data_IF_109796876791
#
_entry.id   IF_109796876791
#
_cell.length_a   1.000
_cell.length_b   1.000
_cell.length_c   1.000
_cell.angle_alpha   90.00
_cell.angle_beta   90.00
_cell.angle_gamma   90.00
#
_symmetry.space_group_name_H-M   'P 1'
#
loop_
_entity.id
_entity.type
_entity.pdbx_description
1 polymer ?
#
# COMPACT_ATOMS: atom_id res chain seq x y z
N UNK A 1 13.40 -1.64 -18.78
CA UNK A 1 12.44 -1.75 -17.82
C UNK A 1 11.72 0.09 -17.62
N UNK A 2 11.52 0.77 -18.58
CA UNK A 2 11.46 2.22 -19.01
C UNK A 2 10.02 2.05 -20.43
N UNK A 3 10.59 0.98 -20.82
CA UNK A 3 9.82 0.54 -22.36
C UNK A 3 8.78 -0.24 -21.98
N UNK A 4 8.70 -0.99 -20.97
CA UNK A 4 7.43 -1.96 -20.46
C UNK A 4 7.16 -1.78 -19.43
N UNK A 5 7.27 -0.68 -18.29
CA UNK A 5 6.74 -0.62 -17.09
C UNK A 5 6.60 1.53 -16.84
N UNK A 6 7.30 2.20 -18.14
CA UNK A 6 6.73 3.36 -17.95
C UNK A 6 8.09 4.33 -16.22
N UNK A 7 8.69 3.13 -16.02
CA UNK A 7 9.69 3.72 -14.89
C UNK A 7 10.42 3.10 -14.52
N UNK A 8 12.20 4.13 -14.33
CA UNK A 8 12.93 3.63 -14.50
C UNK A 8 13.73 2.46 -13.13
N UNK A 9 13.20 2.22 -11.92
CA UNK A 9 13.27 1.85 -10.76
C UNK A 9 13.22 0.83 -10.27
N UNK A 10 11.56 0.05 -10.95
CA UNK A 10 11.31 -0.99 -11.01
C UNK A 10 11.61 -2.38 -9.99
N UNK A 11 12.74 -2.48 -10.40
CA UNK A 11 13.85 -3.46 -9.44
C UNK A 11 14.83 -3.12 -8.75
N UNK A 12 15.10 -1.40 -8.65
CA UNK A 12 16.44 -1.61 -8.08
C UNK A 12 16.76 -1.02 -6.52
N UNK A 13 15.39 -0.22 -5.79
CA UNK A 13 15.80 0.01 -4.61
C UNK A 13 14.59 -0.02 -3.94
N UNK A 14 13.38 -0.70 -4.21
CA UNK A 14 12.23 -0.89 -3.16
C UNK A 14 12.03 -1.75 -2.06
N UNK A 15 12.43 -0.61 -0.76
CA UNK A 15 12.24 -1.50 0.14
C UNK A 15 10.92 -1.20 1.31
N UNK A 16 10.22 -2.37 1.31
CA UNK A 16 9.21 -2.55 1.91
C UNK A 16 9.01 -1.73 3.36
N UNK A 17 8.09 -0.67 3.80
CA UNK A 17 7.41 -0.14 4.46
C UNK A 17 6.12 0.55 5.04
N UNK A 18 6.02 0.20 6.38
CA UNK A 18 4.44 0.93 6.60
C UNK A 18 4.82 2.04 7.46
N UNK A 19 3.91 3.14 6.58
CA UNK A 19 3.71 4.62 7.04
C UNK A 19 2.85 4.29 8.66
N UNK A 20 3.57 4.08 10.18
CA UNK A 20 2.90 4.05 11.04
C UNK A 20 2.78 5.65 11.65
N UNK A 21 3.02 6.64 11.27
CA UNK A 21 2.67 8.08 11.96
C UNK A 21 3.30 8.72 10.88
N UNK A 22 2.54 10.00 10.93
CA UNK A 22 3.24 11.66 10.14
C UNK A 22 4.44 11.76 11.08
N UNK A 23 4.72 12.91 10.37
CA UNK A 23 5.93 13.71 11.10
C UNK A 23 6.32 13.78 12.75
N UNK A 24 7.00 13.15 13.07
CA UNK A 24 7.16 13.76 14.83
C UNK A 24 8.38 14.21 14.86
N UNK A 25 8.79 14.86 15.97
CA UNK A 25 9.86 15.44 16.99
C UNK A 25 9.74 15.50 18.49
N UNK A 26 11.26 15.38 19.10
CA UNK A 26 11.20 15.39 20.52
C UNK A 26 10.91 14.32 21.12
N UNK A 27 10.29 14.22 22.40
CA UNK A 27 9.67 13.51 22.88
C UNK A 27 8.46 12.97 22.28
N UNK A 28 7.82 13.38 21.54
CA UNK A 28 6.93 13.01 20.17
C UNK A 28 7.18 11.46 19.82
N UNK A 29 8.38 11.60 19.26
CA UNK A 29 8.82 10.76 18.16
C UNK A 29 9.58 9.85 19.12
N UNK A 30 10.26 9.89 20.14
CA UNK A 30 11.13 8.86 21.33
C UNK A 30 9.86 8.14 22.02
N UNK A 31 8.50 8.25 22.09
CA UNK A 31 7.36 8.00 22.78
C UNK A 31 6.80 6.85 21.45
N UNK A 32 6.69 7.42 20.44
CA UNK A 32 6.33 6.47 19.22
C UNK A 32 7.18 5.41 19.29
N UNK A 33 8.25 6.03 18.78
CA UNK A 33 9.63 5.01 18.82
C UNK A 33 9.70 3.34 20.40
N UNK A 34 9.52 4.17 21.15
CA UNK A 34 9.20 2.72 22.30
C UNK A 34 7.79 2.34 22.24
N UNK A 35 6.85 3.01 21.70
CA UNK A 35 5.20 2.36 21.25
C UNK A 35 5.39 1.34 20.50
N UNK A 36 6.11 1.34 19.06
CA UNK A 36 6.40 1.02 17.87
C UNK A 36 7.41 -0.34 18.21
N UNK A 37 8.61 -0.13 18.85
CA UNK A 37 9.60 -1.22 19.25
C UNK A 37 9.05 -2.23 19.77
N UNK A 38 8.04 -1.74 21.23
CA UNK A 38 7.22 -2.56 22.28
C UNK A 38 6.44 -3.39 21.76
N UNK A 39 5.53 -3.24 20.21
CA UNK A 39 4.80 -3.94 19.68
C UNK A 39 5.14 -4.93 18.44
N UNK A 40 6.60 -4.54 17.42
CA UNK A 40 6.94 -4.94 16.12
C UNK A 40 8.14 -5.81 16.98
N UNK A 41 8.33 -6.16 18.42
CA UNK A 41 9.98 -6.49 18.46
C UNK A 41 9.25 -7.94 18.93
N UNK A 42 8.15 -8.28 18.93
CA UNK A 42 7.72 -9.51 18.88
C UNK A 42 7.40 -10.02 17.76
N UNK A 43 7.21 -9.13 16.95
CA UNK A 43 6.77 -9.43 15.41
C UNK A 43 7.71 -10.41 14.38
N UNK A 44 8.88 -9.42 15.02
CA UNK A 44 10.29 -9.37 13.98
C UNK A 44 10.81 -11.07 13.99
N UNK A 45 11.15 -11.04 12.31
CA UNK A 45 11.53 -12.43 12.04
C UNK A 45 10.51 -13.48 11.74
N UNK A 46 9.05 -13.14 12.07
CA UNK A 46 7.66 -13.82 11.94
C UNK A 46 7.76 -13.42 10.20
N UNK A 47 7.18 -14.84 9.40
CA UNK A 47 6.74 -14.45 7.92
C UNK A 47 5.14 -13.75 8.28
N UNK A 48 4.67 -12.79 7.24
CA UNK A 48 3.69 -12.43 6.90
C UNK A 48 3.31 -12.92 5.80
N UNK A 49 1.87 -13.68 5.63
CA UNK A 49 1.20 -14.17 4.83
C UNK A 49 0.39 -13.23 3.89
N UNK A 50 0.93 -12.90 2.51
CA UNK A 50 0.56 -11.42 1.54
C UNK A 50 -0.74 -12.20 0.87
N UNK A 51 -2.15 -12.69 0.87
CA UNK A 51 -2.54 -13.39 0.17
C UNK A 51 -2.89 -12.87 -1.02
N UNK A 52 -2.50 -11.24 -1.59
CA UNK A 52 -2.53 -10.59 -2.55
C UNK A 52 -2.37 -9.21 -2.60
N UNK A 53 -2.89 -8.50 -3.77
CA UNK A 53 -2.68 -6.82 -3.43
C UNK A 53 -4.16 -6.47 -3.88
N UNK A 54 -4.04 -5.29 -3.09
CA UNK A 54 -4.77 -4.49 -3.60
C UNK A 54 -5.35 -2.85 -4.49
N UNK A 55 -6.27 -2.62 -5.00
CA UNK A 55 -6.14 -1.16 -5.82
C UNK A 55 -7.02 -0.53 -5.40
N UNK A 56 -6.48 0.97 -5.47
CA UNK A 56 -7.28 1.79 -4.43
C UNK A 56 -6.76 2.94 -5.45
N UNK A 57 -7.95 3.73 -5.41
CA UNK A 57 -8.15 5.06 -6.15
C UNK A 57 -8.23 6.28 -5.00
N UNK A 58 -7.78 7.57 -5.34
CA UNK A 58 -7.97 8.75 -4.99
C UNK A 58 -8.82 9.19 -5.95
N UNK A 59 -9.93 9.70 -5.87
CA UNK A 59 -10.72 10.01 -6.81
C UNK A 59 -10.81 12.25 -7.25
N UNK A 60 -10.10 12.54 -5.96
CA UNK A 60 -10.18 13.78 -5.93
C UNK A 60 -8.70 13.98 -5.25
N UNK A 61 -8.00 15.12 -5.21
CA UNK A 61 -7.14 14.95 -4.68
C UNK A 61 -7.24 15.58 -3.13
N UNK A 62 -6.77 15.05 -2.44
CA UNK A 62 -7.13 15.31 -1.03
C UNK A 62 -8.09 14.20 -0.78
N UNK A 63 -9.29 13.95 -1.09
CA UNK A 63 -9.81 12.42 -0.53
C UNK A 63 -9.74 11.58 -0.29
N UNK A 64 -10.23 11.17 0.56
CA UNK A 64 -10.19 9.72 0.88
C UNK A 64 -9.68 8.05 0.06
N UNK A 65 -9.16 7.42 0.49
CA UNK A 65 -8.97 6.37 -0.90
C UNK A 65 -10.07 5.45 -0.80
N UNK A 66 -10.39 5.18 -1.41
CA UNK A 66 -11.55 4.03 -2.16
C UNK A 66 -10.72 2.90 -2.45
N UNK A 67 -11.22 1.64 -2.09
CA UNK A 67 -10.59 0.20 -2.14
C UNK A 67 -11.62 0.42 -3.70
N UNK A 68 -10.99 -0.10 -5.01
CA UNK A 68 -11.79 -0.40 -6.23
C UNK A 68 -11.91 -2.09 -6.48
N UNK A 69 -10.66 -2.67 -6.11
CA UNK A 69 -11.23 -4.23 -6.49
C UNK A 69 -9.52 -4.71 -5.35
N UNK A 70 -9.89 -5.87 -5.08
CA UNK A 70 -8.88 -6.80 -4.43
C UNK A 70 -8.54 -7.96 -5.33
N UNK A 71 -7.17 -8.42 -5.82
CA UNK A 71 -6.65 -9.49 -6.48
C UNK A 71 -6.12 -10.53 -5.21
N UNK A 72 -6.47 -12.11 -5.25
CA UNK A 72 -6.16 -13.00 -4.59
C UNK A 72 -5.02 -13.22 -5.51
N UNK A 73 -3.92 -14.04 -4.77
CA UNK A 73 -3.00 -14.89 -5.31
C UNK A 73 -3.25 -16.24 -5.95
N UNK A 74 -4.84 -16.98 -5.69
CA UNK A 74 -5.54 -17.67 -5.53
C UNK A 74 -6.38 -17.72 -7.50
N UNK A 75 -6.14 -16.30 -8.15
CA UNK A 75 -6.48 -15.52 -8.95
C UNK A 75 -7.89 -15.32 -8.68
N UNK A 76 -8.58 -15.46 -7.40
CA UNK A 76 -10.36 -14.98 -7.41
C UNK A 76 -10.02 -13.39 -6.97
N UNK A 77 -10.60 -12.35 -7.63
CA UNK A 77 -10.79 -11.07 -7.10
C UNK A 77 -12.17 -10.67 -6.74
N UNK A 78 -12.04 -9.72 -5.57
CA UNK A 78 -13.61 -9.13 -5.82
C UNK A 78 -13.51 -7.47 -5.44
N UNK A 79 -14.96 -6.95 -6.34
CA UNK A 79 -14.67 -5.75 -5.84
C UNK A 79 -15.48 -5.06 -5.60
N UNK A 80 -14.58 -4.02 -5.07
CA UNK A 80 -15.08 -3.06 -3.77
C UNK A 80 -15.50 -1.63 -4.46
N UNK A 81 -16.12 -0.32 -3.61
CA UNK A 81 -17.12 -0.04 -3.54
C UNK A 81 -16.16 1.27 -5.34
N UNK A 82 -15.13 1.11 -4.86
CA UNK A 82 -14.25 2.21 -6.59
C UNK A 82 -14.65 0.83 -7.70
N UNK A 83 -15.15 0.21 -8.05
CA UNK A 83 -15.11 -0.99 -8.54
C UNK A 83 -15.15 -0.29 -10.50
N UNK A 84 -16.07 1.05 -10.42
CA UNK A 84 -16.33 1.62 -11.63
C UNK A 84 -15.09 2.40 -12.17
N UNK A 85 -13.80 3.01 -11.21
CA UNK A 85 -13.40 3.61 -11.65
C UNK A 85 -11.86 2.69 -12.14
N UNK A 86 -12.07 1.72 -12.12
CA UNK A 86 -11.04 0.22 -12.89
C UNK A 86 -11.63 0.53 -14.32
N UNK A 87 -13.17 0.86 -14.57
CA UNK A 87 -13.72 1.02 -16.01
C UNK A 87 -12.84 2.28 -16.63
N UNK A 88 -12.04 2.24 -17.18
CA UNK A 88 -11.57 3.10 -18.32
C UNK A 88 -12.10 3.87 -19.08
N UNK A 89 -12.12 5.09 -20.06
CA UNK A 89 -12.83 5.34 -21.16
C UNK A 89 -13.41 4.04 -21.94
N UNK A 90 -14.08 4.43 -22.53
CA UNK A 90 -15.13 3.13 -23.46
C UNK A 90 -13.32 2.99 -25.02
N UNK A 91 -13.26 2.20 -25.12
CA UNK A 91 -11.90 1.99 -26.31
C UNK A 91 -12.94 2.82 -27.72
N UNK A 92 -12.18 3.66 -28.10
CA UNK A 92 -12.73 4.38 -29.27
C UNK A 92 -12.66 3.12 -30.29
#
# INVERSE_FOLDING_TARGET
>A
MLARWGYPYVFDTYTFHITLTGKLAGDALEQAQRGIAAFADPLRGQAMAVPGISVYVQPEPGADFVAARHYHFDGTHTDAVGADYLQGPPAP
#
